data_IF_867133118681
#
_entry.id   IF_867133118681
#
_cell.length_a   1.000
_cell.length_b   1.000
_cell.length_c   1.000
_cell.angle_alpha   90.00
_cell.angle_beta   90.00
_cell.angle_gamma   90.00
#
_symmetry.space_group_name_H-M   'P 1'
#
loop_
_entity.id
_entity.type
_entity.pdbx_description
1 polymer ?
#
# COMPACT_ATOMS: atom_id res chain seq x y z
N UNK A 1 9.34 7.98 15.63
CA UNK A 1 11.22 7.57 15.39
C UNK A 1 12.32 8.26 16.37
N UNK A 2 13.29 7.67 16.05
CA UNK A 2 14.80 8.63 16.23
C UNK A 2 14.65 9.47 15.69
N UNK A 3 15.76 10.31 16.77
CA UNK A 3 16.61 11.45 16.00
C UNK A 3 16.94 11.35 14.80
N UNK A 4 17.52 10.51 15.00
CA UNK A 4 18.61 10.10 13.13
C UNK A 4 17.77 9.52 12.23
N UNK A 5 16.33 8.93 12.43
CA UNK A 5 15.44 8.31 11.87
C UNK A 5 14.63 9.76 10.75
N UNK A 6 14.54 10.77 12.02
CA UNK A 6 13.88 12.06 11.56
C UNK A 6 14.79 13.03 10.97
N UNK A 7 16.37 12.84 10.97
CA UNK A 7 17.25 13.44 10.29
C UNK A 7 17.73 13.48 8.96
N UNK A 8 17.65 11.61 8.80
CA UNK A 8 18.08 11.09 7.45
C UNK A 8 15.77 11.34 6.48
N UNK A 9 15.22 11.44 7.20
CA UNK A 9 14.25 12.12 6.21
C UNK A 9 14.02 13.35 6.42
N UNK A 10 14.21 14.31 7.06
CA UNK A 10 14.77 15.64 6.34
C UNK A 10 15.64 15.62 5.35
N UNK A 11 16.90 15.15 5.60
CA UNK A 11 17.58 15.16 4.08
C UNK A 11 16.42 14.42 2.55
N UNK A 12 16.15 13.40 3.03
CA UNK A 12 15.29 12.86 2.06
C UNK A 12 14.15 13.95 1.15
N UNK A 13 13.58 14.59 1.96
CA UNK A 13 12.79 15.58 2.02
C UNK A 13 12.91 16.21 1.03
N UNK A 14 14.23 17.08 1.20
CA UNK A 14 14.86 18.01 0.59
C UNK A 14 15.21 17.77 -0.98
N UNK A 15 15.36 16.97 -1.33
CA UNK A 15 15.13 16.16 -2.48
C UNK A 15 13.19 15.83 -2.70
N UNK A 16 12.57 16.43 -2.74
CA UNK A 16 11.16 16.47 -2.93
C UNK A 16 10.98 17.93 -2.89
N UNK A 17 10.51 18.19 -4.21
CA UNK A 17 9.70 19.97 -4.28
C UNK A 17 8.72 19.95 -3.96
N UNK A 18 8.04 20.92 -2.93
CA UNK A 18 6.80 21.31 -2.53
C UNK A 18 5.75 20.83 -3.68
N UNK A 19 5.77 20.98 -5.06
CA UNK A 19 4.92 20.59 -5.70
C UNK A 19 4.56 19.14 -6.00
N UNK A 20 5.72 18.74 -6.27
CA UNK A 20 5.57 17.10 -6.03
C UNK A 20 5.31 15.86 -4.93
N UNK A 21 5.71 17.12 -3.79
CA UNK A 21 4.76 16.20 -2.51
C UNK A 21 3.03 16.72 -2.75
N UNK A 22 2.62 17.90 -3.03
CA UNK A 22 1.40 18.36 -3.28
C UNK A 22 0.78 17.45 -4.41
N UNK A 23 1.39 16.93 -5.44
CA UNK A 23 1.08 16.33 -6.65
C UNK A 23 0.91 14.58 -6.00
N UNK A 24 1.60 14.33 -5.42
CA UNK A 24 1.50 13.25 -4.99
C UNK A 24 0.45 12.72 -3.63
N UNK A 25 0.65 13.82 -3.16
CA UNK A 25 -1.10 13.77 -1.85
C UNK A 25 -2.43 14.47 -2.57
N UNK A 26 -2.52 14.70 -3.61
CA UNK A 26 -4.01 14.61 -4.40
C UNK A 26 -3.80 13.82 -4.54
N UNK A 27 -2.90 12.78 -5.45
CA UNK A 27 -2.95 11.45 -6.28
C UNK A 27 -3.50 10.33 -5.31
N UNK A 28 -3.61 10.67 -4.04
CA UNK A 28 -3.80 9.71 -2.85
C UNK A 28 -5.08 9.35 -2.50
N UNK A 29 -5.64 10.58 -3.09
CA UNK A 29 -7.34 10.64 -2.50
C UNK A 29 -7.60 10.42 -1.45
N UNK A 30 -6.31 10.52 -0.58
CA UNK A 30 -6.96 10.57 1.34
C UNK A 30 -7.73 12.01 1.51
N UNK A 31 -8.58 11.53 1.93
CA UNK A 31 -10.01 12.53 2.95
C UNK A 31 -8.55 13.62 4.00
N UNK A 32 -8.64 15.09 3.73
CA UNK A 32 -7.98 15.94 4.48
C UNK A 32 -6.30 15.87 4.14
N UNK A 33 -5.95 15.12 3.03
CA UNK A 33 -4.59 15.04 1.83
C UNK A 33 -3.72 17.05 2.46
N UNK A 34 -4.44 17.51 2.45
CA UNK A 34 -4.22 19.00 2.43
C UNK A 34 -3.54 19.30 3.93
N UNK A 35 -3.98 18.58 5.09
CA UNK A 35 -2.88 18.71 6.20
C UNK A 35 -2.13 18.01 6.19
N UNK A 36 -1.84 17.57 5.19
CA UNK A 36 -0.17 16.80 5.50
C UNK A 36 1.16 17.51 4.61
N UNK A 37 0.54 18.34 3.88
CA UNK A 37 1.97 19.41 3.13
C UNK A 37 2.79 19.77 3.81
N UNK A 38 2.19 19.95 5.55
CA UNK A 38 3.69 20.54 6.18
C UNK A 38 3.59 19.85 6.88
N UNK A 39 3.67 18.37 6.79
CA UNK A 39 4.24 16.94 7.52
C UNK A 39 4.94 16.42 6.90
N UNK A 40 6.20 16.22 7.70
CA UNK A 40 7.28 14.36 6.97
C UNK A 40 6.92 13.83 6.45
N UNK A 41 5.91 13.01 7.59
CA UNK A 41 5.25 11.68 7.38
C UNK A 41 4.31 11.64 7.86
N UNK A 42 3.01 11.12 7.02
CA UNK A 42 1.70 10.68 8.09
C UNK A 42 1.70 9.74 9.08
N UNK A 43 1.30 10.14 10.22
CA UNK A 43 1.08 10.33 11.39
C UNK A 43 -0.08 10.14 11.96
N UNK A 44 -1.35 10.03 11.05
CA UNK A 44 -2.80 9.42 11.22
C UNK A 44 -3.34 8.19 10.92
N UNK A 45 -4.12 7.66 11.58
CA UNK A 45 -4.44 6.75 11.19
C UNK A 45 -5.93 6.83 10.32
N UNK A 46 -5.79 7.23 9.71
CA UNK A 46 -7.30 7.58 8.61
C UNK A 46 -8.53 6.20 8.66
N UNK A 47 -9.88 6.80 8.25
CA UNK A 47 -10.75 5.75 7.85
C UNK A 47 -10.11 5.41 6.58
N UNK A 48 -10.72 3.63 6.20
CA UNK A 48 -10.51 3.45 4.64
C UNK A 48 -11.40 4.52 3.54
N UNK A 49 -11.04 4.51 2.32
CA UNK A 49 -11.12 5.70 1.43
C UNK A 49 -11.34 4.98 0.42
N UNK A 50 -11.74 6.02 -0.51
CA UNK A 50 -11.94 4.83 -2.50
C UNK A 50 -12.86 4.15 -2.64
N UNK A 51 -13.89 3.57 -1.82
CA UNK A 51 -14.28 2.41 -2.02
C UNK A 51 -15.39 2.87 -3.45
N UNK A 52 -14.84 1.55 -4.48
CA UNK A 52 -15.37 1.91 -5.74
C UNK A 52 -14.27 2.57 -6.98
N UNK A 53 -13.45 2.68 -6.50
CA UNK A 53 -11.95 3.63 -7.08
C UNK A 53 -10.88 1.98 -7.74
N UNK A 54 -10.81 2.37 -8.53
CA UNK A 54 -9.76 1.19 -8.82
C UNK A 54 -8.67 1.44 -9.46
N UNK A 55 -7.49 0.83 -8.42
CA UNK A 55 -6.31 1.72 -8.44
C UNK A 55 -5.65 0.84 -9.94
N UNK A 56 -4.84 1.43 -10.69
CA UNK A 56 -3.86 0.89 -11.91
C UNK A 56 -2.75 0.25 -11.39
N UNK A 57 -2.61 -0.55 -10.18
CA UNK A 57 -1.33 -1.06 -9.82
C UNK A 57 -1.72 -2.41 -10.45
N UNK A 58 0.02 -3.03 -11.16
CA UNK A 58 0.56 -4.41 -11.24
C UNK A 58 0.81 -5.53 -10.17
N UNK A 59 -0.29 -5.95 -9.59
CA UNK A 59 -0.03 -6.97 -8.21
C UNK A 59 -0.73 -8.14 -8.52
N UNK A 60 -0.23 -9.51 -8.57
CA UNK A 60 -0.64 -10.59 -8.01
C UNK A 60 -1.15 -10.68 -6.99
N UNK A 61 -1.56 -9.50 -6.01
CA UNK A 61 -2.93 -10.16 -4.97
C UNK A 61 -3.99 -9.57 -5.71
N UNK A 62 -4.23 -9.16 -7.27
CA UNK A 62 -5.44 -8.70 -7.68
C UNK A 62 -6.04 -10.32 -7.76
N UNK A 63 -5.24 -10.88 -8.35
CA UNK A 63 -5.99 -12.78 -8.76
C UNK A 63 -6.12 -13.19 -7.19
N UNK A 64 -5.11 -13.27 -6.26
CA UNK A 64 -6.01 -13.80 -4.68
C UNK A 64 -7.21 -13.03 -4.83
N UNK A 65 -7.24 -11.96 -4.27
CA UNK A 65 -8.19 -10.98 -4.04
C UNK A 65 -9.27 -11.18 -4.90
N UNK A 66 -9.51 -12.52 -5.70
CA UNK A 66 -10.78 -12.79 -6.08
C UNK A 66 -11.25 -14.52 -5.78
N UNK A 67 -10.46 -15.27 -4.69
CA UNK A 67 -10.59 -16.68 -4.14
C UNK A 67 -10.58 -16.06 -2.47
N UNK A 68 -10.05 -15.21 -2.27
CA UNK A 68 -10.32 -14.88 -0.59
C UNK A 68 -10.72 -13.87 -0.48
N UNK A 69 -11.24 -13.30 0.91
CA UNK A 69 -10.97 -11.91 1.50
C UNK A 69 -9.53 -10.98 1.56
N UNK A 70 -9.27 -9.96 1.27
CA UNK A 70 -8.07 -9.60 1.00
C UNK A 70 -7.77 -8.23 1.53
N UNK A 71 -6.85 -7.64 1.90
CA UNK A 71 -6.99 -6.42 2.38
C UNK A 71 -5.55 -5.90 2.36
N UNK A 72 -5.12 -4.93 1.74
CA UNK A 72 -3.89 -4.54 1.80
C UNK A 72 -4.17 -2.66 2.95
N UNK A 73 -2.71 -2.71 3.21
CA UNK A 73 -3.04 -1.58 3.67
C UNK A 73 -1.43 -0.39 3.68
N UNK A 74 -0.97 0.50 3.87
CA UNK A 74 0.00 1.30 3.74
C UNK A 74 0.76 1.40 5.49
N UNK A 75 1.56 1.88 5.55
CA UNK A 75 2.23 2.50 6.70
C UNK A 75 3.11 3.18 6.44
N UNK A 76 3.52 4.32 7.26
CA UNK A 76 4.43 5.57 7.28
C UNK A 76 5.76 5.10 7.24
N UNK A 77 6.28 4.39 5.59
CA UNK A 77 7.66 3.86 5.58
C UNK A 77 8.00 4.70 4.88
N UNK A 78 7.73 6.24 3.96
CA UNK A 78 8.27 6.79 3.54
C UNK A 78 8.01 8.36 3.81
N UNK A 79 8.62 9.41 3.81
CA UNK A 79 8.51 10.33 3.55
C UNK A 79 7.73 11.12 2.63
N UNK A 80 6.17 12.08 2.94
CA UNK A 80 5.23 12.20 2.21
C UNK A 80 5.60 12.81 0.92
N UNK A 81 5.07 12.58 0.06
CA UNK A 81 5.81 13.23 -1.55
C UNK A 81 6.62 12.46 -2.44
N UNK A 82 6.92 10.90 -1.68
CA UNK A 82 8.20 9.97 -2.16
C UNK A 82 7.64 9.48 -3.53
N UNK A 83 8.07 9.59 -4.66
CA UNK A 83 7.62 9.27 -5.68
C UNK A 83 8.11 7.27 -5.54
N UNK A 84 7.20 6.19 -5.86
CA UNK A 84 6.92 5.29 -6.24
C UNK A 84 8.37 5.11 -7.47
N UNK A 85 9.14 3.48 -6.88
CA UNK A 85 10.01 3.07 -8.00
C UNK A 85 11.21 3.87 -8.37
N UNK A 86 11.46 4.85 -7.05
CA UNK A 86 12.56 5.78 -6.91
C UNK A 86 13.61 5.73 -5.92
N UNK A 87 14.80 6.15 -6.26
CA UNK A 87 15.86 5.55 -5.60
C UNK A 87 15.52 6.12 -4.11
N UNK A 88 15.38 7.51 -3.42
CA UNK A 88 14.39 7.65 -2.02
C UNK A 88 13.40 6.62 -1.88
N UNK A 89 12.79 5.86 -2.16
CA UNK A 89 12.34 4.66 -1.41
C UNK A 89 13.21 3.42 -1.17
N UNK A 90 14.18 3.34 -2.12
CA UNK A 90 14.80 2.23 -1.62
C UNK A 90 15.64 2.65 -0.26
N UNK A 91 16.47 3.85 -0.50
CA UNK A 91 16.74 4.51 0.67
C UNK A 91 16.19 4.65 1.98
N UNK A 92 14.79 4.80 2.10
CA UNK A 92 14.28 5.01 3.06
C UNK A 92 13.89 3.59 3.01
N UNK A 93 13.87 2.77 2.63
CA UNK A 93 13.47 1.22 3.19
C UNK A 93 14.60 0.82 3.56
N UNK A 94 15.85 1.27 3.83
CA UNK A 94 17.18 0.19 4.07
C UNK A 94 17.31 0.79 5.49
N UNK A 95 16.76 1.52 6.40
CA UNK A 95 17.24 2.66 7.50
C UNK A 95 15.59 2.10 8.31
N UNK A 96 16.48 3.18 9.89
CA UNK A 96 15.93 2.77 10.95
C UNK A 96 14.36 2.98 10.63
N UNK A 97 14.02 4.29 9.90
CA UNK A 97 12.73 4.31 9.56
C UNK A 97 11.78 3.16 9.14
N UNK A 98 12.11 3.03 7.82
CA UNK A 98 11.85 1.98 6.68
C UNK A 98 11.45 0.44 8.34
N UNK A 99 12.61 -0.16 8.86
CA UNK A 99 12.47 -1.17 9.77
C UNK A 99 11.69 -0.97 10.71
N UNK A 100 11.40 0.03 11.55
CA UNK A 100 10.45 0.35 12.71
C UNK A 100 8.98 0.45 11.62
N UNK A 101 8.99 0.62 10.62
CA UNK A 101 7.34 0.68 9.67
C UNK A 101 7.05 -1.11 9.44
N UNK A 102 8.24 -1.83 8.85
CA UNK A 102 7.98 -3.09 8.97
C UNK A 102 7.69 -3.71 10.20
N UNK A 103 8.34 -3.50 11.12
CA UNK A 103 7.76 -4.36 12.13
C UNK A 103 6.43 -3.80 12.78
N UNK A 104 5.56 -3.15 12.46
CA UNK A 104 4.87 -2.16 12.66
C UNK A 104 4.00 -2.52 12.02
N UNK A 105 4.28 -3.18 10.72
CA UNK A 105 2.91 -3.58 9.80
C UNK A 105 3.15 -5.02 9.58
N UNK A 106 4.13 -5.70 10.37
CA UNK A 106 4.23 -7.14 10.74
C UNK A 106 3.22 -7.25 11.87
N UNK A 107 3.71 -6.28 12.97
CA UNK A 107 2.36 -6.70 14.17
C UNK A 107 1.07 -6.39 13.62
N UNK A 108 0.55 -5.55 13.20
CA UNK A 108 -0.55 -5.39 12.60
C UNK A 108 -1.04 -6.68 11.70
N UNK A 109 -0.36 -7.13 10.78
CA UNK A 109 -0.83 -8.10 9.64
C UNK A 109 -1.05 -9.01 11.16
N UNK A 110 0.01 -9.63 12.11
CA UNK A 110 -0.42 -10.72 13.42
C UNK A 110 -1.39 -10.43 13.88
N UNK A 111 -1.83 -9.08 14.26
CA UNK A 111 -2.86 -8.88 15.37
C UNK A 111 -3.96 -9.62 14.56
N UNK A 112 -4.24 -8.88 12.74
CA UNK A 112 -5.39 -8.78 12.23
C UNK A 112 -5.72 -10.82 11.98
N UNK A 113 -4.42 -11.21 11.99
CA UNK A 113 -4.36 -12.66 11.95
C UNK A 113 -5.39 -13.31 13.20
N UNK A 114 -4.62 -13.06 14.20
CA UNK A 114 -5.09 -13.54 15.53
C UNK A 114 -6.31 -13.07 15.81
N UNK A 115 -7.00 -12.10 15.23
CA UNK A 115 -8.52 -11.37 15.41
C UNK A 115 -9.31 -12.39 14.34
N UNK A 116 -9.25 -12.75 13.62
CA UNK A 116 -9.54 -13.70 12.58
C UNK A 116 -9.33 -15.31 13.10
N UNK A 117 -8.90 -15.58 13.60
CA UNK A 117 -8.91 -16.99 14.33
C UNK A 117 -9.44 -17.23 15.32
N UNK A 118 -9.40 -16.03 16.42
CA UNK A 118 -10.21 -15.90 17.45
C UNK A 118 -11.52 -15.60 17.50
N UNK A 119 -11.44 -14.66 16.60
CA UNK A 119 -13.20 -14.26 16.65
C UNK A 119 -14.14 -15.19 15.09
N UNK A 120 -14.87 -15.95 15.67
CA UNK A 120 -15.13 -16.98 14.31
C UNK A 120 -16.10 -15.91 13.23
N UNK A 121 -16.88 -15.04 13.95
CA UNK A 121 -17.66 -13.88 13.63
C UNK A 121 -17.06 -12.84 12.71
N UNK A 122 -15.93 -12.59 13.16
CA UNK A 122 -14.85 -11.91 11.64
C UNK A 122 -15.07 -12.59 10.59
N UNK A 123 -14.17 -13.56 10.72
CA UNK A 123 -14.07 -14.20 9.85
C UNK A 123 -15.70 -14.65 8.72
N UNK A 124 -16.25 -14.74 9.92
CA UNK A 124 -17.60 -15.17 8.72
C UNK A 124 -18.49 -14.13 8.04
N UNK A 125 -18.08 -12.42 9.01
CA UNK A 125 -18.81 -11.08 8.43
C UNK A 125 -17.68 -11.09 6.81
N UNK A 126 -16.44 -11.12 7.29
CA UNK A 126 -15.31 -11.32 5.38
C UNK A 126 -15.62 -11.46 4.76
N UNK A 127 -15.78 -13.42 4.63
CA UNK A 127 -16.56 -14.35 3.80
C UNK A 127 -17.89 -13.69 2.84
N UNK A 128 -18.68 -13.55 4.36
CA UNK A 128 -19.91 -12.70 3.44
C UNK A 128 -20.13 -11.73 2.47
N UNK A 129 -18.76 -10.64 3.07
CA UNK A 129 -19.11 -8.92 2.75
C UNK A 129 -18.00 -9.43 1.09
N UNK A 130 -16.97 -10.76 1.24
CA UNK A 130 -16.55 -11.22 -0.23
C UNK A 130 -17.04 -11.59 -1.36
N UNK A 131 -18.40 -12.35 -0.51
CA UNK A 131 -19.10 -13.28 -1.73
C UNK A 131 -20.02 -12.14 -2.01
N UNK A 132 -20.50 -10.75 -0.92
CA UNK A 132 -21.31 -10.01 -1.96
C UNK A 132 -21.29 -8.90 -2.77
N UNK A 133 -19.67 -8.80 -2.67
CA UNK A 133 -18.37 -7.90 -3.48
C UNK A 133 -18.54 -9.14 -4.91
N UNK A 134 -18.32 -9.95 -5.12
CA UNK A 134 -18.29 -10.84 -6.06
C UNK A 134 -19.62 -10.81 -7.07
N UNK A 135 -20.65 -11.04 -6.05
CA UNK A 135 -21.95 -11.05 -7.43
C UNK A 135 -21.91 -12.45 -7.68
N UNK A 136 -21.73 -13.17 -7.02
CA UNK A 136 -21.58 -14.79 -8.11
C UNK A 136 -20.57 -14.78 -9.66
N UNK A 137 -19.80 -13.36 -9.87
CA UNK A 137 -18.73 -13.73 -10.52
C UNK A 137 -17.62 -14.31 -10.21
N UNK A 138 -17.43 -15.20 -11.18
CA UNK A 138 -16.23 -16.01 -10.98
C UNK A 138 -14.65 -15.44 -12.10
N UNK A 139 -13.56 -15.24 -11.51
CA UNK A 139 -12.52 -15.06 -12.45
C UNK A 139 -12.02 -15.80 -13.55
N UNK A 140 -12.08 -14.86 -14.26
CA UNK A 140 -11.20 -15.51 -15.76
C UNK A 140 -9.94 -14.38 -15.70
N UNK A 141 -8.73 -15.40 -16.01
CA UNK A 141 -7.66 -14.28 -15.87
C UNK A 141 -7.42 -13.94 -17.27
N UNK A 142 -6.98 -12.35 -17.10
CA UNK A 142 -6.83 -11.36 -18.24
C UNK A 142 -5.69 -12.54 -19.04
N UNK A 143 -4.68 -13.06 -18.96
CA UNK A 143 -3.74 -13.52 -19.61
C UNK A 143 -4.20 -14.75 -19.90
N UNK A 144 -4.47 -15.10 -21.23
CA UNK A 144 -4.66 -16.23 -21.89
C UNK A 144 -3.50 -17.69 -21.63
N UNK A 145 -3.91 -19.01 -21.44
CA UNK A 145 -3.22 -20.30 -21.00
C UNK A 145 -1.82 -20.30 -21.54
N UNK A 146 -2.40 -19.80 -22.95
CA UNK A 146 -1.10 -20.36 -23.59
C UNK A 146 -0.26 -19.04 -23.92
N UNK A 147 0.04 -17.77 -23.26
CA UNK A 147 0.46 -16.55 -23.23
C UNK A 147 1.50 -17.17 -22.48
N UNK A 148 2.94 -16.52 -23.12
CA UNK A 148 4.35 -16.76 -23.08
C UNK A 148 4.77 -15.72 -22.93
N UNK A 149 5.85 -14.93 -21.96
CA UNK A 149 6.67 -13.92 -21.75
C UNK A 149 7.31 -13.42 -22.73
N UNK A 150 7.67 -12.66 -23.11
CA UNK A 150 8.43 -12.35 -24.67
C UNK A 150 9.97 -12.15 -24.67
N UNK A 151 10.20 -13.30 -23.81
CA UNK A 151 11.71 -13.42 -23.59
C UNK A 151 12.66 -13.23 -24.63
N UNK A 152 12.38 -12.89 -26.16
CA UNK A 152 13.22 -12.14 -27.14
C UNK A 152 12.78 -10.92 -27.15
N UNK A 153 12.05 -10.33 -26.61
CA UNK A 153 11.94 -9.14 -27.00
C UNK A 153 13.03 -7.61 -26.95
N UNK A 154 14.02 -8.18 -26.43
CA UNK A 154 15.34 -7.68 -26.30
C UNK A 154 16.65 -8.36 -26.90
N UNK A 155 16.10 -9.45 -27.78
CA UNK A 155 17.21 -9.36 -28.58
C UNK A 155 17.57 -8.77 -29.74
N UNK A 156 18.30 -8.37 -29.83
CA UNK A 156 18.71 -7.55 -31.12
C UNK A 156 19.24 -8.31 -32.96
#
# INVERSE_FOLDING_TARGET
YSDEDIKFAQEIAKTISLEEKIKQLKKSKRPGWENLIDKLMDDEIPDPWGEGEISHGSTDVAEVSWKAPTVEFGTATWVLGTPGHSWQNVAQSGVGLGHKSLIFAAKTMAATALDLLTTPELLQKAKEEHAKRLRGRKYKPPIPPDHKPPLDAWKK
#
